data_IF_882496038998
#
_entry.id   IF_882496038998
#
_cell.length_a   1.000
_cell.length_b   1.000
_cell.length_c   1.000
_cell.angle_alpha   90.00
_cell.angle_beta   90.00
_cell.angle_gamma   90.00
#
_symmetry.space_group_name_H-M   'P 1'
#
loop_
_entity.id
_entity.type
_entity.pdbx_description
1 polymer ?
#
# COMPACT_ATOMS: atom_id res chain seq x y z
N UNK A 1 72.61 9.55 5.83
CA UNK A 1 72.38 7.94 5.97
C UNK A 1 71.51 7.83 6.49
N UNK A 2 70.88 6.37 5.91
CA UNK A 2 69.71 5.54 6.04
C UNK A 2 68.82 5.94 7.05
N UNK A 3 67.45 5.65 6.48
CA UNK A 3 66.97 4.58 6.01
C UNK A 3 65.51 4.05 6.28
N UNK A 4 64.85 3.75 5.00
CA UNK A 4 63.84 2.74 5.51
C UNK A 4 62.50 2.91 6.22
N UNK A 5 61.46 2.87 5.89
CA UNK A 5 60.74 1.74 5.17
C UNK A 5 59.35 1.91 5.72
N UNK A 6 58.47 1.99 4.74
CA UNK A 6 57.46 1.96 3.98
C UNK A 6 56.75 0.55 4.76
N UNK A 7 55.58 1.19 5.16
CA UNK A 7 54.41 0.58 6.00
C UNK A 7 53.27 0.90 5.36
N UNK A 8 53.26 0.53 4.06
CA UNK A 8 51.65 1.00 3.52
C UNK A 8 50.71 -0.20 4.13
N UNK A 9 49.66 -0.04 5.43
CA UNK A 9 48.88 -0.54 5.08
C UNK A 9 47.73 0.06 5.14
N UNK A 10 47.15 -0.31 3.83
CA UNK A 10 46.10 -0.20 2.89
C UNK A 10 45.01 -0.95 3.76
N UNK A 11 44.33 -0.49 5.33
CA UNK A 11 43.15 -0.94 6.10
C UNK A 11 41.78 -0.20 4.88
N UNK A 12 41.63 -0.91 3.97
CA UNK A 12 40.41 -1.02 3.64
C UNK A 12 39.14 -1.05 4.39
N UNK A 13 38.92 0.16 5.14
CA UNK A 13 37.90 0.63 5.42
C UNK A 13 36.10 -0.09 4.60
N UNK A 14 35.73 -1.34 4.79
CA UNK A 14 34.63 -1.80 4.02
C UNK A 14 33.65 -0.93 4.67
N UNK A 15 33.10 0.75 4.24
CA UNK A 15 31.96 0.82 4.44
C UNK A 15 30.78 -0.33 3.54
N UNK A 16 29.89 -0.58 4.16
CA UNK A 16 28.76 -1.11 3.72
C UNK A 16 27.91 0.11 4.18
N UNK A 17 28.00 0.99 2.94
CA UNK A 17 26.90 1.60 2.23
C UNK A 17 25.96 0.57 3.02
N UNK A 18 25.18 1.25 3.59
CA UNK A 18 23.79 0.64 4.11
C UNK A 18 22.71 1.35 3.72
N UNK A 19 22.77 1.63 2.26
CA UNK A 19 21.63 2.06 1.16
C UNK A 19 20.98 1.01 1.39
N UNK A 20 19.30 1.68 2.00
CA UNK A 20 18.61 1.11 2.15
C UNK A 20 17.88 0.74 0.86
N UNK A 21 18.02 -0.62 0.32
CA UNK A 21 17.65 -0.71 -1.00
C UNK A 21 15.71 -1.27 -1.28
N UNK A 22 15.45 -0.24 -1.65
CA UNK A 22 14.47 -0.18 -1.68
C UNK A 22 13.26 -1.19 -2.65
N UNK A 23 12.35 -1.96 -2.26
CA UNK A 23 11.96 -2.97 -3.17
C UNK A 23 10.54 -2.19 -3.99
N UNK A 24 10.10 -2.10 -5.23
CA UNK A 24 9.73 -1.84 -5.94
C UNK A 24 8.83 -3.18 -6.01
N UNK A 25 7.10 -2.67 -5.76
CA UNK A 25 6.44 -3.92 -5.79
C UNK A 25 5.53 -3.72 -7.02
N UNK A 26 5.61 -5.29 -7.71
CA UNK A 26 4.78 -5.18 -9.00
C UNK A 26 3.32 -4.74 -8.94
N UNK A 27 2.94 -4.07 -10.00
CA UNK A 27 1.56 -3.42 -10.20
C UNK A 27 0.70 -4.24 -10.34
N UNK A 28 0.77 -4.93 -11.36
CA UNK A 28 -0.11 -6.09 -12.01
C UNK A 28 -0.48 -7.65 -10.53
N UNK A 29 0.36 -7.81 -9.59
CA UNK A 29 0.45 -8.19 -8.92
C UNK A 29 -0.27 -7.95 -7.18
N UNK A 30 -0.34 -6.55 -7.36
CA UNK A 30 -0.95 -5.77 -6.01
C UNK A 30 -2.09 -5.33 -6.38
N UNK A 31 -2.78 -4.36 -7.10
CA UNK A 31 -3.27 -3.33 -7.84
C UNK A 31 -4.84 -3.84 -6.91
N UNK A 32 -4.97 -5.54 -7.28
CA UNK A 32 -6.42 -6.31 -7.30
C UNK A 32 -6.32 -6.72 -6.07
N UNK A 33 -5.55 -6.36 -4.55
CA UNK A 33 -5.30 -6.74 -3.93
C UNK A 33 -5.52 -5.91 -2.43
N UNK A 34 -5.85 -4.59 -3.00
CA UNK A 34 -5.19 -3.48 -1.89
C UNK A 34 -6.68 -2.19 -2.30
N UNK A 35 -6.78 -1.51 -1.08
CA UNK A 35 -7.48 -0.57 -1.05
C UNK A 35 -6.85 0.73 -1.18
N UNK A 36 -6.29 1.69 -1.63
CA UNK A 36 -6.04 2.83 -1.46
C UNK A 36 -6.95 3.92 -0.55
N UNK A 37 -6.10 4.92 0.35
CA UNK A 37 -6.26 6.20 0.73
C UNK A 37 -6.16 7.38 0.49
N UNK A 38 -7.15 8.00 0.07
CA UNK A 38 -7.06 9.20 0.05
C UNK A 38 -7.39 10.86 1.04
N UNK A 39 -7.30 11.60 1.19
CA UNK A 39 -7.96 13.10 2.02
C UNK A 39 -7.66 14.08 0.92
N UNK A 40 -8.43 14.47 0.11
CA UNK A 40 -8.25 16.08 -0.49
C UNK A 40 -8.62 17.16 -0.04
N UNK A 41 -7.58 18.04 0.43
CA UNK A 41 -8.02 19.53 0.90
C UNK A 41 -8.98 20.67 -0.33
N UNK A 42 -9.43 21.44 0.20
CA UNK A 42 -10.01 22.50 0.07
C UNK A 42 -9.21 23.61 -1.27
N UNK A 43 -8.24 23.25 -0.67
CA UNK A 43 -7.42 24.18 -1.17
C UNK A 43 -5.67 24.17 -0.86
N UNK A 44 -4.85 24.77 -1.18
CA UNK A 44 -3.12 24.39 -0.41
C UNK A 44 -2.89 25.81 0.20
N UNK A 45 -3.73 26.29 1.26
CA UNK A 45 -3.37 27.26 2.13
C UNK A 45 -2.96 26.34 2.84
N UNK A 46 -1.98 26.62 3.89
CA UNK A 46 -1.94 26.17 5.04
C UNK A 46 -2.90 26.00 6.06
N UNK A 47 -3.88 26.65 6.24
CA UNK A 47 -5.23 26.25 7.43
C UNK A 47 -5.95 24.77 6.53
N UNK A 48 -5.91 25.05 4.85
CA UNK A 48 -6.98 23.49 4.98
C UNK A 48 -5.90 22.76 4.69
N UNK A 49 -4.90 22.74 4.06
CA UNK A 49 -3.75 21.68 4.14
C UNK A 49 -3.67 20.61 5.99
N UNK A 50 -3.46 22.06 6.83
CA UNK A 50 -3.82 21.48 8.04
C UNK A 50 -5.11 21.27 8.47
N UNK A 51 -6.27 21.61 8.24
CA UNK A 51 -7.59 20.95 8.40
C UNK A 51 -7.74 19.48 7.96
N UNK A 52 -7.51 19.44 6.42
CA UNK A 52 -7.36 17.59 5.69
C UNK A 52 -6.62 16.89 6.59
N UNK A 53 -5.76 17.47 7.67
CA UNK A 53 -4.52 16.38 8.84
C UNK A 53 -5.64 15.95 9.21
N UNK A 54 -6.17 16.98 10.46
CA UNK A 54 -6.98 16.36 11.07
C UNK A 54 -8.16 15.71 11.26
N UNK A 55 -8.80 15.95 9.84
CA UNK A 55 -9.93 15.25 9.08
C UNK A 55 -8.91 13.94 8.45
N UNK A 56 -8.43 13.71 8.33
CA UNK A 56 -7.44 12.27 8.06
C UNK A 56 -7.53 11.31 9.20
N UNK A 57 -6.94 12.52 10.32
CA UNK A 57 -6.49 11.14 11.55
C UNK A 57 -7.76 10.91 12.56
N UNK A 58 -9.15 11.74 12.27
CA UNK A 58 -10.10 10.99 12.92
C UNK A 58 -11.03 10.21 12.04
N UNK A 59 -10.25 10.06 10.88
CA UNK A 59 -11.38 8.77 9.36
C UNK A 59 -10.22 7.81 9.97
N UNK A 60 -9.35 7.97 9.87
CA UNK A 60 -8.30 7.02 10.46
C UNK A 60 -8.50 6.36 11.57
N UNK A 61 -8.81 7.07 12.68
CA UNK A 61 -8.89 6.32 14.06
C UNK A 61 -10.33 5.84 13.80
N UNK A 62 -11.67 6.07 12.85
CA UNK A 62 -12.53 5.94 12.94
C UNK A 62 -12.71 4.30 12.32
N UNK A 63 -12.37 4.18 11.14
CA UNK A 63 -11.85 3.42 10.73
C UNK A 63 -11.29 2.14 10.98
N UNK A 64 -10.44 2.59 11.89
CA UNK A 64 -9.01 1.14 12.60
C UNK A 64 -10.47 0.03 13.11
N UNK A 65 -11.05 0.47 14.13
CA UNK A 65 -11.42 -0.50 14.66
C UNK A 65 -12.75 -1.07 13.90
N UNK A 66 -13.52 -0.50 12.80
CA UNK A 66 -14.47 -1.29 11.94
C UNK A 66 -13.31 -2.56 11.22
N UNK A 67 -12.04 -2.27 10.62
CA UNK A 67 -11.05 -3.33 9.38
C UNK A 67 -10.38 -3.85 10.57
N UNK A 68 -10.62 -3.75 11.89
CA UNK A 68 -9.50 -4.51 12.83
C UNK A 68 -10.12 -6.41 12.70
N UNK A 69 -9.01 -7.11 12.19
CA UNK A 69 -9.01 -8.69 11.63
C UNK A 69 -9.81 -8.70 10.48
N UNK A 70 -10.00 -7.90 9.86
CA UNK A 70 -10.33 -8.12 8.61
C UNK A 70 -9.44 -8.32 7.60
N UNK A 71 -9.43 -10.01 6.62
CA UNK A 71 -8.74 -10.54 5.79
C UNK A 71 -8.76 -10.31 4.52
N UNK A 72 -10.35 -10.25 4.29
CA UNK A 72 -10.28 -10.41 2.64
C UNK A 72 -10.36 -8.75 2.32
N UNK A 73 -10.21 -8.60 1.00
CA UNK A 73 -11.22 -7.39 -0.06
C UNK A 73 -12.11 -6.84 0.38
N UNK A 74 -12.92 -8.02 -0.49
CA UNK A 74 -14.41 -8.21 -0.20
C UNK A 74 -15.30 -7.52 0.77
N UNK A 75 -14.55 -7.97 2.00
CA UNK A 75 -15.00 -7.56 3.46
C UNK A 75 -14.83 -6.12 3.55
N UNK A 76 -13.35 -5.77 3.26
CA UNK A 76 -13.24 -4.15 3.89
C UNK A 76 -14.41 -3.36 2.74
N UNK A 77 -14.25 -3.73 1.35
CA UNK A 77 -14.76 -2.98 0.33
C UNK A 77 -16.32 -2.77 1.06
N UNK A 78 -17.05 -3.74 1.81
CA UNK A 78 -18.52 -3.68 1.99
C UNK A 78 -18.31 -2.73 3.13
N UNK A 79 -17.75 -3.00 4.15
CA UNK A 79 -16.80 -2.13 5.42
C UNK A 79 -17.35 -0.85 4.95
N UNK A 80 -16.35 -0.71 4.06
CA UNK A 80 -15.69 0.99 3.53
C UNK A 80 -16.99 1.88 3.28
N UNK A 81 -17.99 0.97 2.27
CA UNK A 81 -19.21 1.46 1.50
C UNK A 81 -20.35 1.65 2.73
N UNK A 82 -20.57 0.65 3.94
CA UNK A 82 -21.55 0.57 4.28
C UNK A 82 -20.70 1.74 5.60
N UNK A 83 -19.72 2.52 5.43
CA UNK A 83 -19.60 3.56 6.46
C UNK A 83 -19.34 5.29 6.04
N UNK A 84 -19.43 4.89 4.49
CA UNK A 84 -19.52 6.33 3.89
C UNK A 84 -20.35 7.29 4.46
N UNK A 85 -21.54 7.38 4.53
CA UNK A 85 -22.44 8.38 5.68
C UNK A 85 -21.82 8.92 6.97
N UNK A 86 -21.27 7.74 7.64
CA UNK A 86 -20.28 7.88 8.99
C UNK A 86 -19.23 8.40 8.57
N UNK A 87 -18.71 8.42 7.90
CA UNK A 87 -17.11 9.13 7.37
C UNK A 87 -17.47 10.35 6.78
N UNK A 88 -18.56 10.77 6.43
CA UNK A 88 -18.64 12.16 5.92
C UNK A 88 -19.13 12.97 7.13
N UNK A 89 -19.85 12.38 7.89
CA UNK A 89 -20.77 12.87 9.56
C UNK A 89 -19.13 13.15 10.41
N UNK A 90 -18.76 12.29 10.61
CA UNK A 90 -17.42 12.68 11.41
C UNK A 90 -15.87 13.62 10.66
N UNK A 91 -16.33 13.79 9.42
CA UNK A 91 -15.47 14.49 8.78
C UNK A 91 -15.85 15.74 8.66
N UNK A 92 -17.20 16.03 8.55
CA UNK A 92 -18.35 17.36 8.84
C UNK A 92 -17.70 18.05 10.29
N UNK A 93 -18.53 17.12 11.00
CA UNK A 93 -17.35 17.67 12.68
C UNK A 93 -16.24 18.03 12.87
N UNK A 94 -15.80 17.29 11.95
CA UNK A 94 -14.08 18.42 12.18
C UNK A 94 -14.03 19.15 11.65
N UNK A 95 -14.49 19.66 10.26
CA UNK A 95 -14.49 20.89 9.83
C UNK A 95 -15.25 21.80 10.73
N UNK A 96 -16.70 21.74 10.69
CA UNK A 96 -17.28 22.84 11.75
C UNK A 96 -16.55 22.94 12.57
N UNK A 97 -15.95 22.10 13.80
CA UNK A 97 -15.36 22.68 15.11
C UNK A 97 -14.03 22.71 14.84
N UNK A 98 -13.81 23.17 13.21
CA UNK A 98 -12.15 24.29 13.33
C UNK A 98 -13.05 25.50 12.63
N UNK A 99 -14.94 25.95 12.34
CA UNK A 99 -15.00 27.01 12.13
C UNK A 99 -15.09 27.28 10.38
N UNK A 100 -14.84 26.39 9.76
CA UNK A 100 -14.78 25.94 8.25
C UNK A 100 -16.30 25.56 8.25
N UNK A 101 -16.69 25.57 6.94
CA UNK A 101 -18.48 25.38 6.31
C UNK A 101 -18.34 24.36 4.92
N UNK A 102 -17.09 23.58 4.72
CA UNK A 102 -16.73 22.69 3.52
C UNK A 102 -18.08 21.93 3.17
N UNK A 103 -18.00 21.63 2.41
CA UNK A 103 -18.85 20.05 2.47
C UNK A 103 -18.22 18.97 1.68
N UNK A 104 -18.36 18.05 2.14
CA UNK A 104 -17.46 16.25 2.42
C UNK A 104 -18.69 15.52 1.63
N UNK A 105 -17.15 15.00 0.57
CA UNK A 105 -18.10 13.88 -0.22
C UNK A 105 -16.65 12.78 -0.16
N UNK A 106 -17.33 11.57 0.87
CA UNK A 106 -16.52 10.19 0.54
C UNK A 106 -17.27 9.08 -0.10
N UNK A 107 -16.02 8.77 -1.27
CA UNK A 107 -16.59 7.57 -2.00
C UNK A 107 -15.54 6.24 -2.12
N UNK A 108 -15.95 5.06 -2.81
CA UNK A 108 -14.99 4.19 -3.18
C UNK A 108 -14.75 4.09 -4.69
N UNK A 109 -13.96 4.36 -5.19
CA UNK A 109 -13.75 4.50 -6.45
C UNK A 109 -12.24 4.13 -7.02
N UNK A 110 -12.11 4.02 -7.68
CA UNK A 110 -11.02 3.59 -9.06
C UNK A 110 -10.02 5.23 -9.21
N UNK A 111 -8.65 5.25 -8.68
CA UNK A 111 -7.99 6.79 -9.15
C UNK A 111 -6.36 6.65 -9.30
N UNK A 112 -5.83 7.56 -9.92
CA UNK A 112 -4.49 7.56 -10.54
C UNK A 112 -3.79 7.58 -9.28
N UNK A 113 -2.84 7.03 -8.29
CA UNK A 113 -2.11 6.92 -8.05
C UNK A 113 -0.35 7.17 -8.02
N UNK A 114 0.51 8.49 -7.58
CA UNK A 114 1.74 8.48 -8.03
C UNK A 114 2.51 7.37 -7.07
N UNK A 115 3.56 6.94 -7.68
CA UNK A 115 4.46 6.41 -6.65
C UNK A 115 4.61 6.35 -4.89
N UNK A 116 4.79 5.71 -4.42
CA UNK A 116 4.38 5.90 -2.88
C UNK A 116 5.54 4.60 -2.04
N UNK A 117 6.36 5.66 -1.43
CA UNK A 117 7.01 4.63 -0.56
C UNK A 117 6.61 4.67 0.92
N UNK A 118 6.77 2.78 1.14
CA UNK A 118 5.96 2.67 2.84
C UNK A 118 7.40 1.64 3.33
N UNK A 119 7.63 2.31 4.05
CA UNK A 119 8.85 1.44 4.37
C UNK A 119 10.03 1.49 4.12
N UNK A 120 10.23 -0.02 3.75
CA UNK A 120 11.49 0.01 2.23
C UNK A 120 10.69 -1.03 0.96
N UNK A 121 8.85 -0.22 0.82
CA UNK A 121 8.66 -0.75 -0.61
C UNK A 121 8.08 0.40 -1.10
N UNK A 122 8.19 0.42 -1.91
CA UNK A 122 7.71 0.93 -3.33
C UNK A 122 6.39 0.59 -4.13
N UNK A 123 5.15 1.30 -3.69
CA UNK A 123 3.76 1.10 -4.13
C UNK A 123 3.82 1.95 -5.36
N UNK A 124 4.04 0.97 -6.74
CA UNK A 124 3.70 1.46 -8.06
C UNK A 124 2.63 2.89 -8.52
N UNK A 125 3.41 3.72 -9.43
CA UNK A 125 2.03 4.74 -9.79
C UNK A 125 1.07 3.72 -10.69
N UNK A 126 -0.22 3.98 -10.69
CA UNK A 126 -1.34 3.16 -11.09
C UNK A 126 -2.86 3.23 -10.87
N UNK A 127 -3.45 3.12 -11.76
CA UNK A 127 -5.08 2.89 -11.49
C UNK A 127 -5.79 2.14 -10.19
N UNK A 128 -5.71 2.42 -9.26
CA UNK A 128 -5.81 1.63 -7.80
C UNK A 128 -7.59 1.79 -7.42
N UNK A 129 -8.22 0.94 -6.69
CA UNK A 129 -9.27 1.29 -6.00
C UNK A 129 -8.95 1.89 -4.90
N UNK A 130 -9.81 2.93 -4.85
CA UNK A 130 -9.41 4.07 -3.24
C UNK A 130 -10.62 4.54 -3.04
N UNK A 131 -10.44 4.43 -1.19
CA UNK A 131 -11.52 5.32 -0.67
C UNK A 131 -10.96 6.20 -0.44
N UNK A 132 -12.11 7.37 -0.80
CA UNK A 132 -11.56 8.64 -1.00
C UNK A 132 -12.30 9.49 0.02
N UNK A 133 -11.98 10.62 0.76
CA UNK A 133 -12.36 11.96 1.38
C UNK A 133 -12.07 13.45 0.64
N UNK A 134 -13.35 13.82 0.25
CA UNK A 134 -13.00 15.48 -0.37
C UNK A 134 -13.59 16.37 0.36
N UNK A 135 -12.44 17.16 0.61
CA UNK A 135 -13.16 18.27 1.41
C UNK A 135 -13.23 19.79 0.13
N UNK A 136 -14.11 20.08 0.48
CA UNK A 136 -14.90 21.09 -0.46
C UNK A 136 -14.45 21.03 -1.52
N UNK A 137 -13.75 22.17 -2.56
CA UNK A 137 -13.59 22.02 -4.09
C UNK A 137 -12.50 21.00 -4.27
N UNK A 138 -11.85 20.11 -3.79
CA UNK A 138 -11.18 19.46 -3.61
C UNK A 138 -9.62 19.77 -4.53
N UNK A 139 -9.27 20.98 -4.34
CA UNK A 139 -8.51 21.50 -5.65
C UNK A 139 -7.25 21.39 -4.84
N UNK A 140 -7.06 21.17 -3.28
CA UNK A 140 -5.52 21.34 -2.43
C UNK A 140 -4.99 19.70 -2.59
N UNK A 141 -3.73 19.67 -2.15
CA UNK A 141 -2.96 18.71 -2.12
C UNK A 141 -3.34 17.00 -1.28
N UNK A 142 -2.96 16.49 -1.92
CA UNK A 142 -3.60 15.04 -1.52
C UNK A 142 -3.06 14.62 -0.17
N UNK A 143 -3.65 14.39 0.58
CA UNK A 143 -2.69 13.00 1.67
C UNK A 143 -3.18 11.43 0.97
N UNK A 144 -2.49 10.27 0.89
CA UNK A 144 -2.56 9.17 0.41
C UNK A 144 -1.75 8.27 1.19
N UNK A 145 -2.40 7.07 1.05
CA UNK A 145 -2.47 5.85 2.40
C UNK A 145 -2.70 4.80 1.00
N UNK A 146 -2.77 3.30 2.15
CA UNK A 146 -3.43 2.34 1.99
C UNK A 146 -4.35 1.92 3.27
N UNK A 147 -5.82 1.80 2.73
CA UNK A 147 -6.21 1.25 3.78
C UNK A 147 -6.58 -0.14 3.90
N UNK A 148 -6.37 -0.90 2.98
CA UNK A 148 -6.52 -2.55 3.27
C UNK A 148 -5.59 -2.95 2.53
N UNK A 149 -4.80 -3.76 2.97
CA UNK A 149 -4.34 -4.24 4.19
C UNK A 149 -4.00 -2.45 5.03
N UNK A 150 -4.22 -2.39 6.04
CA UNK A 150 -4.29 -1.57 7.33
C UNK A 150 -2.68 -1.00 7.42
N UNK A 151 -1.71 -0.66 6.35
CA UNK A 151 -0.82 0.49 6.36
C UNK A 151 -1.03 1.65 6.98
N UNK A 152 -2.18 2.78 6.63
CA UNK A 152 -2.92 4.00 7.42
C UNK A 152 -2.21 4.13 9.02
N UNK A 153 -2.33 2.57 9.39
CA UNK A 153 -2.70 2.63 10.68
C UNK A 153 -1.01 2.95 11.71
N UNK A 154 -0.39 2.44 10.77
CA UNK A 154 1.11 2.42 11.39
C UNK A 154 1.75 4.26 11.24
N UNK A 155 1.84 3.93 12.80
CA UNK A 155 2.19 5.66 12.95
C UNK A 155 3.57 6.20 12.49
N UNK A 156 4.12 6.94 11.92
CA UNK A 156 5.16 6.97 11.13
C UNK A 156 5.98 7.51 11.65
N UNK A 157 5.19 8.41 13.20
CA UNK A 157 6.37 9.44 13.66
C UNK A 157 6.67 8.51 15.01
N UNK A 158 6.24 6.88 14.99
CA UNK A 158 6.92 6.14 16.04
C UNK A 158 7.91 5.57 14.89
N UNK A 159 9.53 6.33 15.37
CA UNK A 159 10.74 5.04 15.29
C UNK A 159 10.59 4.00 15.21
N UNK A 160 9.64 2.77 16.21
CA UNK A 160 9.78 1.52 16.29
C UNK A 160 8.53 1.32 15.05
N UNK A 161 7.95 2.00 14.26
CA UNK A 161 7.22 1.40 13.41
C UNK A 161 7.78 -0.24 13.58
N UNK A 162 7.25 -1.64 13.69
CA UNK A 162 7.42 -2.48 13.61
C UNK A 162 7.65 -3.03 12.68
N UNK A 163 8.49 -2.79 11.70
CA UNK A 163 8.84 -3.38 10.28
C UNK A 163 8.41 -4.78 10.26
N UNK A 164 8.14 -5.53 11.24
CA UNK A 164 7.82 -6.62 10.69
C UNK A 164 6.08 -6.85 10.52
N UNK A 165 5.76 -5.91 11.42
CA UNK A 165 4.29 -6.00 10.88
C UNK A 165 3.98 -5.26 9.44
N UNK A 166 4.77 -4.55 8.57
CA UNK A 166 4.19 -3.74 7.76
C UNK A 166 4.86 -4.81 6.53
N UNK A 167 6.19 -5.50 7.17
CA UNK A 167 6.31 -6.86 6.18
C UNK A 167 5.61 -7.46 5.79
N UNK A 168 5.26 -8.06 7.36
CA UNK A 168 3.70 -9.29 7.33
C UNK A 168 2.41 -9.00 6.26
N UNK A 169 1.84 -7.76 6.36
CA UNK A 169 0.78 -6.97 5.82
C UNK A 169 0.93 -6.97 3.99
N UNK A 170 2.16 -6.45 3.68
CA UNK A 170 2.89 -6.64 2.37
C UNK A 170 3.25 -8.10 1.85
N UNK A 171 3.86 -8.85 2.19
CA UNK A 171 3.79 -10.65 1.86
C UNK A 171 2.03 -10.99 2.10
N UNK A 172 1.65 -10.52 2.60
CA UNK A 172 0.19 -11.38 2.42
C UNK A 172 -0.33 -10.51 0.71
N UNK A 173 -0.14 -9.46 0.67
CA UNK A 173 -0.51 -9.44 -0.77
C UNK A 173 0.34 -9.65 -2.09
N UNK A 174 1.37 -10.34 -1.40
CA UNK A 174 2.83 -10.62 -2.86
C UNK A 174 1.91 -11.85 -2.94
N UNK A 175 2.65 -12.04 -4.50
CA UNK A 175 1.97 -13.58 -4.70
C UNK A 175 2.83 -14.69 -3.78
N UNK A 176 2.28 -15.88 -3.45
CA UNK A 176 2.99 -16.86 -2.49
C UNK A 176 3.43 -17.45 -4.10
N UNK A 177 5.06 -17.35 -3.94
CA UNK A 177 5.95 -18.10 -4.59
C UNK A 177 5.69 -19.30 -4.38
N UNK A 178 5.13 -20.01 -5.07
CA UNK A 178 4.65 -21.77 -4.91
C UNK A 178 6.65 -21.96 -5.44
N UNK A 179 6.98 -22.37 -4.32
CA UNK A 179 8.08 -23.20 -4.41
C UNK A 179 7.59 -24.52 -4.47
N UNK A 180 7.69 -24.77 -5.79
CA UNK A 180 7.33 -26.08 -6.28
C UNK A 180 8.88 -26.59 -6.38
N UNK A 181 8.87 -27.15 -4.98
CA UNK A 181 10.12 -28.15 -4.73
C UNK A 181 10.61 -28.90 -5.51
N UNK A 182 11.91 -28.62 -6.01
CA UNK A 182 12.44 -30.24 -6.88
C UNK A 182 12.21 -31.38 -5.85
N UNK A 183 11.81 -31.85 -5.80
CA UNK A 183 11.69 -32.91 -5.50
C UNK A 183 11.29 -34.33 -6.59
N UNK A 184 11.91 -34.93 -7.54
CA UNK A 184 11.94 -36.44 -8.25
C UNK A 184 10.88 -36.45 -9.31
N UNK A 185 11.78 -36.47 -10.44
CA UNK A 185 11.41 -37.76 -11.59
C UNK A 185 10.40 -38.31 -11.37
N UNK A 186 9.23 -37.83 -11.81
CA UNK A 186 7.89 -38.44 -12.27
C UNK A 186 7.69 -37.85 -13.37
N UNK A 187 7.82 -38.79 -14.62
CA UNK A 187 7.75 -38.17 -16.40
C UNK A 187 6.58 -38.17 -15.89
N UNK A 188 6.18 -37.18 -15.97
CA UNK A 188 4.21 -36.96 -16.46
C UNK A 188 4.02 -36.70 -17.88
N UNK A 189 4.16 -38.43 -18.18
CA UNK A 189 3.07 -38.36 -19.65
C UNK A 189 1.85 -37.60 -19.77
N UNK A 190 2.10 -36.25 -20.87
CA UNK A 190 0.75 -36.17 -20.86
C UNK A 190 -0.14 -37.11 -21.92
N UNK A 191 -0.52 -37.26 -21.63
CA UNK A 191 -1.69 -37.97 -22.90
C UNK A 191 -2.32 -36.92 -22.62
N UNK A 192 -2.61 -36.10 -23.89
CA UNK A 192 -3.59 -35.12 -23.99
C UNK A 192 -4.36 -36.15 -25.26
N UNK A 193 -6.09 -36.18 -24.19
CA UNK A 193 -6.80 -36.65 -24.90
C UNK A 193 -7.24 -36.59 -26.76
N UNK A 194 -6.74 -35.54 -27.02
CA UNK A 194 -6.84 -34.89 -28.46
C UNK A 194 -5.87 -35.62 -28.98
N UNK A 195 -4.55 -36.19 -29.08
CA UNK A 195 -4.04 -37.69 -29.60
C UNK A 195 -4.59 -38.67 -30.06
N UNK A 196 -5.62 -38.86 -29.45
CA UNK A 196 -6.04 -40.06 -29.96
C UNK A 196 -8.08 -40.07 -30.46
N UNK A 197 -8.10 -38.71 -30.66
CA UNK A 197 -9.10 -38.31 -31.47
C UNK A 197 -8.76 -38.52 -32.70
N UNK A 198 -7.62 -38.24 -33.07
CA UNK A 198 -7.10 -37.62 -34.29
C UNK A 198 -6.89 -39.13 -34.90
N UNK A 199 -6.15 -40.18 -34.31
CA UNK A 199 -5.57 -41.46 -34.48
C UNK A 199 -6.91 -42.16 -35.43
N UNK A 200 -8.63 -41.76 -34.89
CA UNK A 200 -8.98 -42.74 -35.10
C UNK A 200 -10.09 -42.14 -36.60
N UNK A 201 -9.40 -41.07 -36.83
CA UNK A 201 -10.28 -40.58 -37.95
C UNK A 201 -9.38 -40.38 -39.35
N UNK A 202 -7.90 -42.00 -39.22
CA UNK A 202 -7.53 -41.61 -40.27
C UNK A 202 -6.86 -43.39 -40.32
N UNK A 203 -8.44 -44.29 -40.23
CA UNK A 203 -8.35 -45.40 -40.75
C UNK A 203 -9.70 -46.14 -40.80
#
# INVERSE_FOLDING_TARGET
>A
VTGGSDVCSSDLINNKDNSLELETLNYEEIKDKLIRFHVIANSDTEEDQSLKLKVRDKVVEALSEKLKGVTSLEEAEIILNDNIDYVNNIAKDVILNNNYDYEVNTMLSYENFPDKVYGDYVFPQGNYEAFRVIIGSGQGHNWWCVMFPSLCFVDESKSDVNSDNLKQEIENIKPKEINNLNNENDDIKFKSKMVDVVKNLFK
#
